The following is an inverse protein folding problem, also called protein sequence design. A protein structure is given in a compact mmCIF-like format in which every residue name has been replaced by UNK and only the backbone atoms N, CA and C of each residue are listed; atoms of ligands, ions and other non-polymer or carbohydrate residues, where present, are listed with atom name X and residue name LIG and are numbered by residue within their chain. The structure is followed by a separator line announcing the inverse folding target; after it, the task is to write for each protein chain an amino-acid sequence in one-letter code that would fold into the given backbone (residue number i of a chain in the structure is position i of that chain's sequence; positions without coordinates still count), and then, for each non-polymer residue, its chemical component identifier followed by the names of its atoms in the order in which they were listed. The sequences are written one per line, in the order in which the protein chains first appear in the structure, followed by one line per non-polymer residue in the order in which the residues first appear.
data_IF_364295909115
#
_entry.id   IF_364295909115
#
_cell.length_a   1.000
_cell.length_b   1.000
_cell.length_c   1.000
_cell.angle_alpha   90.00
_cell.angle_beta   90.00
_cell.angle_gamma   90.00
#
_symmetry.space_group_name_H-M   'P 1'
#
loop_
_entity.id
_entity.type
_entity.pdbx_description
1 polymer ?
#
# COMPACT_ATOMS: atom_id res chain seq x y z
N UNK A 1 25.76 -11.92 6.18
CA UNK A 1 24.55 -13.53 5.68
C UNK A 1 24.83 -13.10 4.31
N UNK A 2 25.12 -14.58 4.17
CA UNK A 2 24.86 -15.05 2.49
C UNK A 2 23.64 -14.82 1.99
N UNK A 3 23.10 -14.65 1.04
CA UNK A 3 21.72 -14.41 0.09
C UNK A 3 22.27 -15.56 -0.43
N UNK A 4 20.66 -16.14 -0.42
CA UNK A 4 20.63 -17.36 -1.32
C UNK A 4 19.88 -17.06 -2.44
N UNK A 5 21.35 -16.82 -3.70
CA UNK A 5 20.57 -16.41 -5.15
C UNK A 5 19.82 -17.68 -5.89
N UNK A 6 19.53 -18.73 -5.04
CA UNK A 6 18.61 -19.14 -6.08
C UNK A 6 16.96 -18.83 -5.98
N UNK A 7 16.82 -17.74 -5.39
CA UNK A 7 15.21 -17.43 -6.16
C UNK A 7 14.80 -17.00 -7.56
N UNK A 8 13.66 -18.05 -7.80
CA UNK A 8 13.23 -17.99 -8.96
C UNK A 8 12.68 -16.32 -9.41
N UNK A 9 13.28 -15.71 -10.55
CA UNK A 9 12.93 -14.29 -11.01
C UNK A 9 11.49 -14.51 -10.83
N UNK A 10 11.10 -13.52 -10.52
CA UNK A 10 9.40 -13.15 -10.49
C UNK A 10 8.94 -11.86 -11.43
N UNK A 11 8.04 -11.46 -12.05
CA UNK A 11 7.74 -10.43 -12.44
C UNK A 11 6.61 -9.75 -11.93
N UNK A 12 7.06 -8.51 -11.41
CA UNK A 12 5.80 -7.46 -10.58
C UNK A 12 5.60 -6.99 -11.42
N UNK A 13 4.12 -5.59 -10.89
CA UNK A 13 4.02 -4.61 -11.53
C UNK A 13 3.50 -3.30 -10.42
N UNK A 14 4.24 -2.31 -10.49
CA UNK A 14 3.86 -1.46 -9.63
C UNK A 14 2.81 -0.31 -10.44
N UNK A 15 1.43 -0.87 -9.89
CA UNK A 15 0.38 0.47 -10.54
C UNK A 15 0.31 1.62 -10.22
N UNK A 16 0.87 2.61 -11.16
CA UNK A 16 0.75 4.07 -11.02
C UNK A 16 -0.96 4.21 -12.19
N UNK A 17 -1.47 5.15 -11.69
CA UNK A 17 -3.26 5.89 -11.61
C UNK A 17 -3.14 6.77 -10.74
N UNK A 18 -4.10 7.40 -11.38
CA UNK A 18 -4.63 9.30 -10.72
C UNK A 18 -5.82 8.75 -10.16
N UNK A 19 -6.12 8.49 -8.66
CA UNK A 19 -7.56 8.21 -8.34
C UNK A 19 -8.12 9.51 -7.70
N UNK A 20 -9.75 9.40 -8.30
CA UNK A 20 -10.45 10.59 -8.08
C UNK A 20 -11.58 10.55 -7.33
N UNK A 21 -12.78 11.01 -6.88
CA UNK A 21 -13.65 10.92 -5.61
C UNK A 21 -14.94 9.85 -6.17
N UNK A 22 -14.40 9.23 -7.30
CA UNK A 22 -15.38 7.96 -8.04
C UNK A 22 -14.73 6.33 -7.80
N UNK A 23 -15.35 6.08 -6.51
CA UNK A 23 -15.19 4.58 -5.82
C UNK A 23 -15.24 3.97 -7.49
N UNK A 24 -16.14 3.53 -8.29
CA UNK A 24 -16.42 3.25 -9.42
C UNK A 24 -14.97 3.17 -10.28
N UNK A 25 -15.03 4.49 -10.82
CA UNK A 25 -13.97 4.96 -11.79
C UNK A 25 -12.70 4.41 -10.88
N UNK A 26 -12.11 4.29 -10.07
CA UNK A 26 -11.48 3.81 -9.99
C UNK A 26 -11.03 2.28 -9.46
N UNK A 27 -12.24 1.84 -9.65
CA UNK A 27 -12.26 0.08 -9.33
C UNK A 27 -11.95 -0.23 -10.95
N UNK A 28 -12.41 0.32 -12.00
CA UNK A 28 -12.82 0.22 -13.34
C UNK A 28 -11.14 0.19 -13.91
N UNK A 29 -10.63 1.78 -13.58
CA UNK A 29 -9.36 1.84 -13.77
C UNK A 29 -8.05 0.87 -13.08
N UNK A 30 -7.67 0.30 -11.88
CA UNK A 30 -7.54 -0.50 -11.16
C UNK A 30 -7.53 -1.66 -11.68
N UNK A 31 -9.13 -2.37 -12.29
CA UNK A 31 -8.73 -3.37 -12.99
C UNK A 31 -8.05 -3.48 -14.15
N UNK A 32 -8.80 -3.04 -15.17
CA UNK A 32 -7.70 -2.27 -16.58
C UNK A 32 -6.93 -2.58 -16.30
N UNK A 33 -5.81 -1.88 -15.29
CA UNK A 33 -4.33 -1.87 -15.26
C UNK A 33 -4.03 -3.45 -14.51
N UNK A 34 -4.85 -4.04 -14.09
CA UNK A 34 -4.40 -4.99 -13.29
C UNK A 34 -4.20 -6.47 -14.34
N UNK A 35 -5.53 -6.29 -15.52
CA UNK A 35 -5.23 -7.26 -16.35
C UNK A 35 -4.14 -6.81 -17.26
N UNK A 36 -3.99 -5.65 -17.76
CA UNK A 36 -2.93 -5.42 -18.18
C UNK A 36 -1.37 -6.22 -17.41
N UNK A 37 -1.06 -5.66 -16.32
CA UNK A 37 -0.09 -6.31 -15.83
C UNK A 37 0.13 -7.70 -16.32
N UNK A 38 -1.24 -8.55 -15.84
CA UNK A 38 -1.41 -9.80 -15.59
C UNK A 38 -0.92 -10.40 -17.30
N UNK A 39 -1.62 -9.59 -18.48
CA UNK A 39 -1.09 -9.68 -20.00
C UNK A 39 0.52 -9.63 -19.83
N UNK A 40 1.22 -8.78 -19.04
CA UNK A 40 2.20 -8.67 -19.41
C UNK A 40 3.01 -9.65 -18.39
N UNK A 41 2.59 -10.67 -17.94
CA UNK A 41 2.89 -11.78 -16.98
C UNK A 41 3.38 -11.84 -15.17
N UNK A 42 2.87 -10.25 -15.16
CA UNK A 42 2.87 -10.01 -13.84
C UNK A 42 2.49 -11.37 -12.96
N UNK A 43 2.93 -11.57 -11.60
CA UNK A 43 2.45 -12.71 -10.64
C UNK A 43 1.89 -11.77 -9.43
N UNK A 44 2.70 -10.45 -9.19
CA UNK A 44 2.59 -9.68 -7.88
C UNK A 44 2.02 -7.99 -8.65
N UNK A 45 1.08 -7.20 -8.13
CA UNK A 45 0.99 -6.34 -8.27
C UNK A 45 0.74 -5.42 -6.93
N UNK A 46 1.19 -4.23 -6.80
CA UNK A 46 0.85 -2.88 -6.12
C UNK A 46 0.21 -1.86 -6.49
N UNK A 47 -0.90 -1.73 -6.08
CA UNK A 47 -1.55 -0.55 -6.10
C UNK A 47 -0.95 0.60 -5.21
N UNK A 48 -1.65 1.68 -5.59
CA UNK A 48 -1.15 3.17 -4.76
C UNK A 48 -1.95 3.57 -3.55
N UNK A 49 -1.73 4.03 -2.48
CA UNK A 49 -2.25 4.91 -1.67
C UNK A 49 -3.64 5.37 -1.77
N UNK A 50 -4.57 5.53 -1.36
CA UNK A 50 -6.12 5.63 -1.86
C UNK A 50 -6.22 5.26 -3.22
N UNK A 51 -5.89 4.38 -3.33
CA UNK A 51 -6.28 3.82 -4.60
C UNK A 51 -8.02 4.06 -5.56
N UNK A 52 -8.66 3.34 -3.94
CA UNK A 52 -10.20 3.42 -4.42
C UNK A 52 -10.86 4.90 -4.00
N UNK A 53 -10.28 5.84 -3.59
CA UNK A 53 -10.79 7.10 -3.32
C UNK A 53 -10.01 7.94 -2.83
N UNK A 54 -9.70 8.91 -3.55
CA UNK A 54 -8.97 9.97 -2.98
C UNK A 54 -10.26 11.30 -3.46
N UNK A 55 -10.55 11.69 -1.99
CA UNK A 55 -11.80 12.48 -1.82
C UNK A 55 -11.12 13.92 -1.99
N UNK A 56 -12.29 14.73 -2.17
CA UNK A 56 -12.27 15.61 -1.99
C UNK A 56 -12.17 16.76 -1.05
N UNK A 57 -12.39 16.08 0.31
CA UNK A 57 -12.74 16.45 1.43
C UNK A 57 -12.13 15.22 2.01
N UNK A 58 -11.34 15.94 3.52
CA UNK A 58 -10.36 14.54 3.94
C UNK A 58 -11.49 13.79 4.70
N UNK A 59 -12.61 14.09 5.31
CA UNK A 59 -14.11 12.79 5.37
C UNK A 59 -14.28 12.31 4.94
N UNK A 60 -13.83 12.60 3.32
CA UNK A 60 -14.52 11.45 2.32
C UNK A 60 -14.77 10.05 1.88
N UNK A 61 -13.48 9.83 2.86
CA UNK A 61 -12.44 8.51 3.57
C UNK A 61 -13.72 7.55 4.59
N UNK A 62 -14.15 8.37 5.46
CA UNK A 62 -15.38 7.99 6.60
C UNK A 62 -16.44 6.92 5.61
N UNK A 63 -17.18 7.50 4.55
CA UNK A 63 -18.29 6.95 4.24
C UNK A 63 -18.00 5.78 3.26
N UNK A 64 -16.56 5.29 2.98
CA UNK A 64 -16.39 4.10 2.15
C UNK A 64 -15.70 2.94 3.15
N UNK A 65 -15.29 3.53 4.54
CA UNK A 65 -14.78 2.42 5.06
C UNK A 65 -15.26 1.24 5.48
N UNK A 66 -14.96 0.29 5.53
CA UNK A 66 -15.15 -1.00 5.52
C UNK A 66 -14.67 -1.78 6.85
N UNK A 67 -15.22 -2.52 7.49
CA UNK A 67 -14.64 -3.99 8.66
C UNK A 67 -14.17 -4.62 8.20
N UNK A 68 -13.05 -4.52 8.73
CA UNK A 68 -11.95 -5.95 8.11
C UNK A 68 -12.80 -6.86 7.84
N UNK A 69 -12.29 -8.24 6.70
CA UNK A 69 -12.96 -9.24 5.99
C UNK A 69 -14.60 -8.69 5.35
N UNK A 70 -15.11 -7.63 5.36
CA UNK A 70 -16.34 -7.22 5.28
C UNK A 70 -16.64 -6.03 4.56
N UNK A 71 -17.15 -6.12 3.49
CA UNK A 71 -17.11 -4.67 2.83
C UNK A 71 -17.19 -4.80 1.11
N UNK A 72 -17.46 -4.26 0.16
CA UNK A 72 -17.64 -4.67 -1.28
C UNK A 72 -16.17 -4.63 -1.26
N UNK A 73 -15.46 -3.77 -1.33
CA UNK A 73 -13.78 -3.42 -1.67
C UNK A 73 -12.97 -4.84 -1.61
N UNK A 74 -13.14 -5.44 -0.83
CA UNK A 74 -12.27 -6.16 0.19
C UNK A 74 -12.53 -7.38 -0.87
N UNK A 75 -14.12 -7.53 -1.08
CA UNK A 75 -14.80 -8.51 -1.63
C UNK A 75 -14.14 -8.69 -3.10
N UNK A 76 -14.27 -7.18 -3.75
CA UNK A 76 -13.55 -6.83 -5.41
C UNK A 76 -12.38 -7.25 -5.03
N UNK A 77 -11.30 -7.20 -4.31
CA UNK A 77 -9.89 -7.33 -4.29
C UNK A 77 -9.45 -8.32 -4.22
N UNK A 78 -10.55 -9.51 -3.54
CA UNK A 78 -10.43 -10.86 -3.09
C UNK A 78 -10.64 -11.83 -4.64
N UNK A 79 -11.82 -11.03 -5.36
CA UNK A 79 -12.34 -11.93 -6.24
C UNK A 79 -11.18 -11.90 -7.35
N UNK A 80 -10.83 -10.39 -7.86
CA UNK A 80 -10.01 -10.35 -9.04
C UNK A 80 -8.52 -10.52 -8.34
N UNK A 81 -8.35 -10.99 -7.54
CA UNK A 81 -6.81 -11.91 -7.18
C UNK A 81 -7.10 -12.74 -7.57
N UNK A 82 -8.00 -13.55 -7.67
CA UNK A 82 -8.16 -14.86 -7.52
C UNK A 82 -8.42 -15.09 -9.46
N UNK A 83 -9.31 -14.29 -9.45
CA UNK A 83 -9.56 -14.48 -11.08
C UNK A 83 -8.22 -14.10 -12.39
N UNK A 84 -7.14 -13.12 -11.70
CA UNK A 84 -5.95 -12.74 -12.46
C UNK A 84 -4.89 -14.15 -11.86
N UNK A 85 -5.12 -14.66 -10.71
CA UNK A 85 -4.25 -15.19 -9.97
C UNK A 85 -3.12 -14.61 -9.69
N UNK A 86 -2.87 -13.72 -8.84
CA UNK A 86 -2.07 -12.81 -8.95
C UNK A 86 -2.30 -12.23 -7.15
N UNK A 87 -1.11 -12.00 -6.69
CA UNK A 87 -1.17 -11.66 -5.32
C UNK A 87 -1.09 -9.98 -5.47
N UNK A 88 -2.45 -9.48 -4.80
CA UNK A 88 -2.22 -7.59 -4.78
C UNK A 88 -1.74 -7.10 -3.70
N UNK A 89 -0.87 -6.40 -3.46
CA UNK A 89 -0.67 -5.67 -2.47
C UNK A 89 -1.69 -4.60 -2.15
N UNK A 90 -2.49 -4.33 -1.89
CA UNK A 90 -4.13 -3.90 -2.44
C UNK A 90 -3.45 -2.06 -1.71
N UNK A 91 -2.96 -1.35 -1.78
CA UNK A 91 -2.36 -0.06 -1.85
C UNK A 91 -2.81 0.32 -0.20
N UNK A 92 -3.70 1.23 -0.05
CA UNK A 92 -4.64 1.57 1.06
C UNK A 92 -6.24 1.76 0.93
N UNK A 93 -6.64 0.99 2.13
CA UNK A 93 -8.33 1.24 1.95
C UNK A 93 -8.55 2.01 3.61
N UNK A 94 -9.49 2.73 3.72
CA UNK A 94 -9.93 3.02 4.83
C UNK A 94 -10.51 2.12 5.89
N UNK A 95 -10.81 1.36 6.71
CA UNK A 95 -11.06 0.36 7.67
C UNK A 95 -11.45 0.86 8.74
N UNK A 96 -12.51 0.42 9.61
CA UNK A 96 -13.41 0.83 10.78
C UNK A 96 -11.85 0.82 12.18
N UNK A 97 -12.03 1.73 12.51
CA UNK A 97 -11.23 1.78 14.12
C UNK A 97 -13.02 2.07 15.24
N UNK A 98 -12.17 2.30 16.11
CA UNK A 98 -13.45 1.93 17.43
C UNK A 98 -13.52 3.25 17.55
N UNK A 99 -12.92 5.08 16.83
CA UNK A 99 -13.12 6.10 16.68
C UNK A 99 -14.14 6.87 15.62
N UNK A 100 -15.43 6.93 15.39
CA UNK A 100 -16.56 7.07 14.47
C UNK A 100 -15.87 8.34 14.06
N UNK A 101 -15.34 9.07 13.84
CA UNK A 101 -14.49 10.46 13.07
C UNK A 101 -13.18 9.95 12.64
N UNK A 102 -12.54 8.92 12.54
CA UNK A 102 -11.70 8.18 12.05
C UNK A 102 -11.52 6.97 11.66
N UNK A 103 -10.66 6.58 10.68
CA UNK A 103 -10.10 4.95 10.05
C UNK A 103 -9.17 5.13 10.13
N UNK A 104 -8.55 3.72 9.95
CA UNK A 104 -7.20 3.10 9.95
C UNK A 104 -6.96 3.29 8.15
N UNK A 105 -5.66 4.02 7.89
CA UNK A 105 -5.45 3.89 6.65
C UNK A 105 -4.63 2.46 6.32
N UNK A 106 -5.34 0.97 5.94
CA UNK A 106 -5.15 0.12 6.23
C UNK A 106 -4.29 -0.38 4.66
N UNK A 107 -3.21 -0.94 4.56
CA UNK A 107 -2.45 -2.04 3.26
C UNK A 107 -3.41 -3.52 3.72
N UNK A 108 -3.73 -4.30 2.51
CA UNK A 108 -4.32 -5.27 2.62
C UNK A 108 -3.47 -5.58 1.76
N UNK A 109 -2.42 -7.22 1.81
CA UNK A 109 -2.06 -8.23 1.05
C UNK A 109 -3.13 -9.40 0.82
N UNK A 110 -3.20 -8.83 -0.39
CA UNK A 110 -4.72 -10.25 -1.00
C UNK A 110 -3.86 -11.27 -2.13
N UNK A 111 -3.80 -12.91 -1.17
CA UNK A 111 -3.20 -13.87 -2.22
C UNK A 111 -3.75 -13.86 -3.63
N UNK A 112 -2.95 -14.76 -4.45
CA UNK A 112 -3.53 -15.39 -6.08
C UNK A 112 -5.02 -16.30 -5.83
N UNK A 113 -5.06 -16.62 -4.56
CA UNK A 113 -6.65 -17.95 -4.40
C UNK A 113 -7.14 -16.83 -3.74
N UNK A 114 -7.26 -15.14 -3.54
CA UNK A 114 -7.70 -14.61 -3.06
C UNK A 114 -8.56 -14.51 -1.15
N UNK A 115 -7.03 -14.86 -0.72
CA UNK A 115 -7.17 -14.66 0.96
C UNK A 115 -6.28 -13.48 1.03
N UNK A 116 -6.64 -13.12 2.32
CA UNK A 116 -6.40 -12.04 2.85
C UNK A 116 -4.84 -12.41 3.98
N UNK A 117 -3.75 -12.33 3.57
CA UNK A 117 -2.97 -12.52 4.00
C UNK A 117 -2.17 -11.80 5.21
N UNK A 118 -2.27 -10.41 5.04
CA UNK A 118 -2.24 -9.61 6.00
C UNK A 118 -2.68 -8.29 6.22
N UNK A 119 -3.16 -7.72 7.18
CA UNK A 119 -3.49 -5.97 7.11
C UNK A 119 -2.23 -5.29 7.97
N UNK A 120 -2.07 -4.14 7.49
CA UNK A 120 -1.26 -3.63 8.40
C UNK A 120 -1.82 -1.99 8.37
N UNK A 121 -1.59 -1.58 9.18
CA UNK A 121 -2.37 0.10 9.75
C UNK A 121 -1.67 1.18 9.63
N UNK A 122 -1.58 1.80 8.62
CA UNK A 122 -0.57 3.19 8.96
C UNK A 122 0.15 3.94 10.27
N UNK A 123 1.24 3.67 10.25
CA UNK A 123 2.15 4.02 11.91
C UNK A 123 2.02 5.68 11.82
N UNK A 124 3.02 6.28 10.81
CA UNK A 124 3.01 7.24 10.82
C UNK A 124 2.67 8.61 9.69
N UNK A 125 1.55 9.19 10.65
CA UNK A 125 0.96 10.28 10.05
C UNK A 125 1.49 11.29 9.75
N UNK A 126 1.06 11.84 8.07
CA UNK A 126 1.57 13.03 7.63
C UNK A 126 0.87 14.29 8.44
N UNK A 127 1.71 14.81 8.77
CA UNK A 127 1.10 16.48 8.76
C UNK A 127 2.43 16.90 8.31
N UNK A 128 1.69 18.04 7.53
CA UNK A 128 2.86 19.31 7.15
C UNK A 128 1.65 20.71 7.23
N UNK A 129 2.56 21.76 7.66
CA UNK A 129 2.09 22.85 7.65
C UNK A 129 2.68 23.62 6.73
N UNK A 130 2.11 24.39 5.60
CA UNK A 130 2.97 25.30 4.33
C UNK A 130 2.03 26.78 4.56
N UNK A 131 2.58 27.04 3.41
CA UNK A 131 1.76 28.14 3.36
C UNK A 131 0.57 28.48 3.00
N UNK A 132 0.78 27.62 1.68
CA UNK A 132 -0.20 27.23 1.29
C UNK A 132 -1.34 26.50 1.43
N UNK A 133 -0.92 25.54 1.78
CA UNK A 133 -1.42 23.81 1.99
C UNK A 133 -1.70 23.17 3.86
N UNK A 134 -2.52 22.79 4.58
CA UNK A 134 -2.04 22.38 5.66
C UNK A 134 -2.40 21.04 5.71
N UNK A 135 -1.58 20.13 5.86
CA UNK A 135 -2.12 18.24 5.97
C UNK A 135 -1.96 18.01 7.19
N UNK A 136 -2.79 17.22 7.70
CA UNK A 136 -3.14 16.55 9.12
C UNK A 136 -4.25 15.50 8.87
N UNK A 137 -3.18 14.71 8.77
CA UNK A 137 -3.96 12.90 8.30
C UNK A 137 -4.65 12.65 10.26
N UNK A 138 -3.97 12.82 10.55
CA UNK A 138 -4.49 12.72 11.88
C UNK A 138 -5.52 12.47 12.44
N UNK A 139 -6.45 13.60 11.95
CA UNK A 139 -7.73 14.53 11.99
C UNK A 139 -8.71 12.94 11.80
N UNK A 140 -8.61 12.59 10.51
CA UNK A 140 -9.49 12.05 10.17
C UNK A 140 -8.73 9.83 9.93
N UNK A 141 -7.66 10.06 10.45
CA UNK A 141 -6.51 8.97 10.34
C UNK A 141 -6.74 8.87 11.81
N UNK A 142 -6.98 7.19 11.78
CA UNK A 142 -6.30 6.86 13.96
C UNK A 142 -4.61 5.90 13.26
N UNK A 143 -3.43 6.46 13.92
CA UNK A 143 -2.04 5.46 13.42
C UNK A 143 -2.72 4.26 13.79
N UNK A 144 -1.54 3.07 13.15
CA UNK A 144 -1.83 2.23 13.96
C UNK A 144 -0.66 1.64 14.59
N UNK A 145 -0.93 0.68 15.13
CA UNK A 145 -0.70 0.42 16.83
C UNK A 145 0.88 -1.21 16.90
N UNK A 146 0.74 -1.59 15.51
CA UNK A 146 1.22 -2.45 15.70
C UNK A 146 1.93 -3.10 14.04
N UNK A 147 3.70 -3.04 14.46
CA UNK A 147 4.41 -2.94 13.43
C UNK A 147 3.38 -3.91 11.96
N UNK A 148 4.13 -3.54 10.75
CA UNK A 148 3.66 -4.56 9.94
C UNK A 148 4.28 -6.14 9.96
N UNK A 149 3.20 -6.94 9.81
CA UNK A 149 3.36 -8.42 9.93
C UNK A 149 4.41 -9.09 8.58
N UNK A 150 5.53 -9.63 8.89
CA UNK A 150 6.57 -10.22 8.10
C UNK A 150 5.92 -11.18 7.42
N UNK A 151 5.54 -10.76 5.97
CA UNK A 151 5.17 -12.11 4.90
C UNK A 151 6.02 -12.99 4.78
N UNK A 152 5.78 -13.68 3.70
CA UNK A 152 6.33 -14.77 2.89
C UNK A 152 5.43 -15.26 1.97
N UNK A 153 5.97 -14.35 0.62
CA UNK A 153 5.16 -14.55 -0.71
C UNK A 153 6.11 -15.61 -1.95
N UNK A 154 5.63 -16.56 -2.30
CA UNK A 154 6.61 -17.03 -3.57
C UNK A 154 7.98 -17.09 -2.63
N UNK A 155 8.21 -17.41 -1.45
CA UNK A 155 9.58 -17.57 -1.30
C UNK A 155 10.54 -16.04 -0.52
N UNK A 156 9.49 -15.22 -0.99
CA UNK A 156 10.86 -14.12 -1.02
C UNK A 156 9.79 -13.60 0.36
N UNK A 157 10.29 -12.69 1.24
CA UNK A 157 9.91 -12.38 2.64
C UNK A 157 9.90 -10.59 1.97
N UNK A 158 8.73 -10.55 3.29
CA UNK A 158 7.83 -9.20 2.56
C UNK A 158 7.96 -8.07 3.49
N UNK A 159 8.35 -7.08 3.41
CA UNK A 159 8.39 -5.54 4.32
C UNK A 159 7.10 -5.30 3.75
N UNK A 160 6.89 -4.09 4.69
CA UNK A 160 5.16 -2.99 4.62
C UNK A 160 5.40 -2.50 5.24
N UNK A 161 5.33 -0.85 4.15
CA UNK A 161 4.94 0.64 4.94
C UNK A 161 3.94 1.18 3.84
N UNK A 162 3.81 2.75 4.64
CA UNK A 162 2.91 3.28 3.69
C UNK A 162 2.96 4.25 3.66
N UNK A 163 3.44 4.97 2.72
CA UNK A 163 3.68 6.70 2.47
C UNK A 163 4.89 7.44 3.24
N UNK A 164 3.97 7.93 4.28
CA UNK A 164 5.14 8.91 5.09
C UNK A 164 5.74 7.65 6.08
N UNK A 165 5.38 6.59 5.93
CA UNK A 165 6.15 5.66 6.73
C UNK A 165 7.58 5.43 6.33
N UNK A 166 7.96 5.77 5.00
CA UNK A 166 9.30 5.89 4.11
C UNK A 166 10.33 6.65 4.68
N UNK A 167 9.87 7.89 5.85
CA UNK A 167 10.58 8.70 6.52
C UNK A 167 11.57 8.27 7.70
N UNK A 168 10.80 7.00 7.85
CA UNK A 168 11.16 5.82 9.49
C UNK A 168 11.74 4.91 8.99
N UNK A 169 13.11 5.22 8.70
CA UNK A 169 14.04 3.98 8.46
C UNK A 169 13.80 3.01 9.92
N UNK A 170 13.40 3.13 11.08
CA UNK A 170 13.54 2.17 12.50
C UNK A 170 12.45 1.25 11.91
N UNK A 171 11.11 1.74 11.53
CA UNK A 171 10.00 0.61 11.02
C UNK A 171 10.19 -0.37 10.11
N UNK A 172 11.13 -0.07 9.37
CA UNK A 172 11.42 -1.10 8.40
C UNK A 172 13.11 -2.06 8.85
N UNK A 173 13.83 -1.37 9.82
CA UNK A 173 14.81 -2.18 10.22
C UNK A 173 13.99 -3.04 11.41
N UNK A 174 13.01 -2.85 12.12
CA UNK A 174 12.37 -3.84 12.91
C UNK A 174 11.75 -5.34 12.01
N UNK A 175 11.22 -4.78 11.01
CA UNK A 175 11.43 -5.85 9.85
C UNK A 175 12.25 -6.82 9.30
N UNK A 176 13.75 -6.37 9.78
CA UNK A 176 14.55 -7.15 9.18
C UNK A 176 14.74 -8.77 9.77
N UNK A 177 14.69 -9.82 8.52
CA UNK A 177 15.49 -9.94 7.42
C UNK A 177 13.95 -9.55 6.36
N UNK A 178 14.30 -9.32 5.15
CA UNK A 178 13.45 -8.96 3.97
C UNK A 178 14.04 -8.92 2.79
N UNK A 179 13.28 -9.19 1.61
CA UNK A 179 14.09 -9.50 0.46
C UNK A 179 13.30 -8.63 -0.44
N UNK A 180 11.96 -7.77 -0.10
CA UNK A 180 11.33 -6.66 -0.87
C UNK A 180 10.68 -5.94 0.54
N UNK A 181 10.85 -4.35 -0.15
CA UNK A 181 9.67 -3.52 0.71
C UNK A 181 8.40 -3.35 -0.62
N UNK A 182 7.52 -3.31 -0.17
CA UNK A 182 5.97 -2.91 -0.74
C UNK A 182 5.79 -1.78 0.08
N UNK A 183 5.44 -0.83 -0.91
CA UNK A 183 5.35 1.34 -0.65
C UNK A 183 4.33 1.53 -1.40
N UNK A 184 2.90 1.33 -1.38
CA UNK A 184 2.24 2.61 -1.85
C UNK A 184 2.09 3.68 -1.15
N UNK A 185 1.68 4.83 -1.89
CA UNK A 185 2.10 6.26 -1.32
C UNK A 185 1.10 6.98 -2.18
N UNK A 186 0.72 8.57 -1.81
CA UNK A 186 0.48 9.34 -2.13
C UNK A 186 0.82 10.40 -1.86
N UNK A 187 2.27 10.91 -2.44
CA UNK A 187 3.23 12.14 -2.07
C UNK A 187 2.56 13.26 -2.72
N UNK A 188 2.56 14.36 -1.78
CA UNK A 188 2.55 15.65 -2.58
C UNK A 188 3.57 16.13 -4.14
N UNK A 189 3.15 16.78 -5.04
CA UNK A 189 4.09 17.33 -5.81
C UNK A 189 5.25 18.02 -5.07
N UNK A 190 5.29 18.47 -4.13
CA UNK A 190 6.56 18.72 -3.90
C UNK A 190 7.60 18.10 -2.75
N UNK A 191 6.65 17.39 -2.30
CA UNK A 191 7.27 16.02 -1.04
C UNK A 191 7.84 15.17 -1.91
N UNK A 192 6.95 14.85 -3.46
CA UNK A 192 7.57 13.55 -4.13
C UNK A 192 8.95 14.12 -4.69
N UNK A 193 9.10 15.38 -5.39
CA UNK A 193 9.82 15.77 -6.26
C UNK A 193 11.01 15.76 -5.83
N UNK A 194 11.42 16.37 -4.08
CA UNK A 194 12.41 16.71 -3.20
C UNK A 194 12.99 15.18 -2.83
N UNK A 195 11.97 14.21 -2.34
CA UNK A 195 12.42 13.55 -1.38
C UNK A 195 11.84 11.64 -1.96
N UNK A 196 11.16 11.97 -2.48
CA UNK A 196 10.46 10.10 -2.94
C UNK A 196 11.79 9.79 -3.60
N UNK A 197 12.83 9.74 -5.17
CA UNK A 197 13.70 9.02 -4.96
C UNK A 197 14.80 8.16 -3.93
N UNK A 198 15.05 9.76 -3.79
CA UNK A 198 16.20 9.65 -2.65
C UNK A 198 15.96 8.76 -1.16
N UNK A 199 15.12 8.54 -0.56
CA UNK A 199 14.22 8.42 0.10
C UNK A 199 14.22 6.47 -0.11
N UNK A 200 13.77 6.21 -1.69
CA UNK A 200 13.44 4.38 -1.72
C UNK A 200 14.76 4.23 -2.01
N UNK A 201 15.56 4.96 -2.79
CA UNK A 201 16.43 4.51 -2.98
C UNK A 201 17.68 4.06 -1.78
N UNK A 202 17.63 5.19 -0.46
CA UNK A 202 18.19 4.97 0.62
C UNK A 202 17.68 3.77 1.08
N UNK A 203 16.17 3.39 1.48
CA UNK A 203 15.63 2.59 1.63
C UNK A 203 16.40 1.12 1.59
N UNK A 204 16.23 0.78 0.24
CA UNK A 204 17.14 -0.14 -0.72
C UNK A 204 18.40 -0.24 -0.16
N UNK A 205 18.79 0.46 -0.34
CA UNK A 205 20.31 0.09 0.09
C UNK A 205 20.88 0.09 1.29
N UNK A 206 20.28 0.42 2.36
CA UNK A 206 20.65 0.22 3.70
C UNK A 206 20.15 -0.78 4.40
N UNK A 207 19.17 -1.28 3.91
CA UNK A 207 18.09 -3.00 4.23
C UNK A 207 18.21 -3.87 3.11
N UNK A 208 19.28 -3.73 1.68
CA UNK A 208 19.69 -4.63 0.97
C UNK A 208 18.50 -5.26 0.16
N UNK A 209 17.27 -4.82 0.21
CA UNK A 209 16.14 -5.14 -0.61
C UNK A 209 16.02 -4.61 -2.01
N UNK A 210 14.83 -5.20 -2.55
CA UNK A 210 13.97 -4.50 -3.66
C UNK A 210 12.81 -3.84 -3.12
N UNK A 211 12.57 -2.56 -3.55
CA UNK A 211 11.21 -1.65 -3.36
C UNK A 211 10.40 -1.53 -4.06
N UNK A 212 9.81 -1.85 -3.88
CA UNK A 212 8.28 -1.87 -5.18
C UNK A 212 6.82 -0.74 -4.63
N UNK A 213 7.07 0.66 -5.51
CA UNK A 213 6.56 1.84 -4.46
C UNK A 213 5.84 2.35 -5.72
N UNK A 214 4.64 2.70 -5.44
CA UNK A 214 3.34 2.52 -6.12
C UNK A 214 2.95 4.30 -5.40
#
# INVERSE_FOLDING_TARGET
MQRNYSKMPICVAVIQMESSSNVEKNQQTAYRLLQEAKMKGAKWAVLPEYWALMGKQDEDKLHIREREGQGPLQYWLKLIAKQLGMTIFAGSLPLHCTDEHRVFNSLLTISAQGECLSRYDKIHLFAYSGTEKNYHEAATIKAGDNLPPTLLVDHYKIAQGICFDLRFPELFRQQLPFDVLILPAAFTYETGEAHWEVLLRARAIENQCYVLAS
#
